data_IF_078461530242
#
_entry.id   IF_078461530242
#
_cell.length_a   1.000
_cell.length_b   1.000
_cell.length_c   1.000
_cell.angle_alpha   90.00
_cell.angle_beta   90.00
_cell.angle_gamma   90.00
#
_symmetry.space_group_name_H-M   'P 1'
#
loop_
_entity.id
_entity.type
_entity.pdbx_description
1 polymer ?
#
# COMPACT_ATOMS: atom_id res chain seq x y z
N UNK A 1 10.33 21.26 75.55
CA UNK A 1 9.24 21.23 74.35
C UNK A 1 9.26 22.32 73.45
N UNK A 2 9.10 22.56 72.15
CA UNK A 2 9.08 23.97 71.17
C UNK A 2 10.43 24.12 70.70
N UNK A 3 10.94 23.22 69.70
CA UNK A 3 11.46 23.97 68.71
C UNK A 3 11.27 24.79 67.42
N UNK A 4 11.75 25.74 67.23
CA UNK A 4 11.13 26.80 66.12
C UNK A 4 11.69 25.97 65.02
N UNK A 5 10.81 26.31 64.10
CA UNK A 5 10.77 25.41 62.46
C UNK A 5 10.52 26.90 61.56
N UNK A 6 11.21 27.40 60.27
CA UNK A 6 10.59 28.32 59.83
C UNK A 6 9.70 27.66 58.90
N UNK A 7 8.76 28.74 58.00
CA UNK A 7 8.14 28.63 57.18
C UNK A 7 8.74 28.11 56.14
N UNK A 8 8.17 27.26 55.10
CA UNK A 8 8.81 27.13 53.99
C UNK A 8 7.42 27.50 52.92
N UNK A 9 7.32 28.57 52.78
CA UNK A 9 6.21 28.93 51.68
C UNK A 9 7.05 28.59 50.30
N UNK A 10 6.23 27.76 49.40
CA UNK A 10 6.57 26.90 48.31
C UNK A 10 5.65 27.77 47.23
N UNK A 11 7.22 28.92 46.67
CA UNK A 11 5.73 29.37 45.19
C UNK A 11 5.50 28.28 44.42
N UNK A 12 4.32 28.40 44.03
CA UNK A 12 3.99 27.74 42.92
C UNK A 12 4.64 28.07 42.00
N UNK A 13 5.02 27.41 41.15
CA UNK A 13 5.82 27.57 40.18
C UNK A 13 4.75 27.83 39.12
N UNK A 14 4.41 28.59 38.17
CA UNK A 14 3.74 29.05 37.27
C UNK A 14 4.08 28.36 36.15
N UNK A 15 3.37 27.44 35.31
CA UNK A 15 3.68 26.79 34.48
C UNK A 15 3.41 27.67 32.93
N UNK A 16 4.67 28.30 32.60
CA UNK A 16 4.63 28.74 31.51
C UNK A 16 4.54 28.17 30.17
N UNK A 17 2.96 28.35 29.96
CA UNK A 17 2.43 28.01 28.62
C UNK A 17 3.23 28.37 27.16
N UNK A 18 4.15 26.75 27.01
CA UNK A 18 4.72 27.08 25.91
C UNK A 18 3.76 27.11 24.30
N UNK A 19 4.06 28.31 23.89
CA UNK A 19 3.86 28.79 22.67
C UNK A 19 3.72 27.96 21.67
N UNK A 20 2.91 27.34 21.19
CA UNK A 20 2.86 26.49 20.01
C UNK A 20 3.13 27.46 18.55
N UNK A 21 4.14 27.18 17.91
CA UNK A 21 4.23 27.87 16.63
C UNK A 21 3.27 27.08 16.02
N UNK A 22 2.07 28.15 15.04
CA UNK A 22 1.19 27.57 13.86
C UNK A 22 1.88 28.25 12.89
N UNK A 23 1.56 27.72 11.95
CA UNK A 23 1.56 27.89 10.49
C UNK A 23 1.20 30.14 10.45
N UNK A 24 1.66 31.03 9.63
CA UNK A 24 1.15 31.58 9.25
C UNK A 24 0.05 31.22 8.43
N UNK A 25 -1.13 32.60 9.13
CA UNK A 25 -2.39 32.39 8.53
C UNK A 25 -2.45 33.14 6.90
N UNK A 26 -3.19 32.75 6.13
CA UNK A 26 -3.06 33.82 4.72
C UNK A 26 -3.94 34.67 4.52
N UNK A 27 -3.19 35.96 4.46
CA UNK A 27 -3.54 36.95 4.68
C UNK A 27 -4.61 37.87 3.60
N UNK A 28 -4.67 37.21 2.58
CA UNK A 28 -5.06 37.41 1.38
C UNK A 28 -5.20 36.71 -0.12
N UNK A 29 -5.64 37.09 -1.51
CA UNK A 29 -5.06 37.10 -2.49
C UNK A 29 -4.54 37.28 -3.23
N UNK A 30 -3.45 36.92 -4.34
CA UNK A 30 -2.58 37.35 -5.25
C UNK A 30 -3.78 38.37 -6.63
N UNK A 31 -2.97 39.60 -6.65
CA UNK A 31 -3.94 40.55 -7.72
C UNK A 31 -3.21 40.25 -9.06
N UNK A 32 -1.96 40.57 -9.03
CA UNK A 32 -0.90 40.67 -9.88
C UNK A 32 -1.46 39.56 -10.90
N UNK A 33 -0.61 40.00 -12.01
CA UNK A 33 -0.37 39.02 -13.22
C UNK A 33 -1.93 38.98 -14.04
N UNK A 34 -1.07 38.18 -15.29
CA UNK A 34 -2.72 38.06 -16.49
C UNK A 34 -3.65 36.80 -15.94
N UNK A 35 -5.19 37.03 -16.05
CA UNK A 35 -6.00 35.88 -15.41
C UNK A 35 -5.72 35.22 -16.15
N UNK A 36 -5.85 33.62 -16.04
CA UNK A 36 -6.12 32.18 -16.92
C UNK A 36 -7.07 31.34 -16.32
N UNK A 37 -7.88 30.32 -16.83
CA UNK A 37 -8.54 29.60 -16.35
C UNK A 37 -8.12 27.90 -16.63
N UNK A 38 -7.74 27.76 -15.74
CA UNK A 38 -7.27 25.96 -15.16
C UNK A 38 -8.44 25.29 -14.98
N UNK A 39 -7.96 23.88 -15.51
CA UNK A 39 -8.49 22.67 -15.15
C UNK A 39 -7.48 22.39 -14.16
N UNK A 40 -8.01 21.73 -12.66
CA UNK A 40 -6.95 20.79 -12.04
C UNK A 40 -7.42 19.06 -11.86
N UNK A 41 -6.61 18.30 -11.79
CA UNK A 41 -7.03 17.34 -11.20
C UNK A 41 -7.65 16.81 -9.96
N UNK A 42 -8.50 17.72 -9.55
CA UNK A 42 -8.46 17.82 -7.95
C UNK A 42 -10.19 17.03 -8.53
N UNK A 43 -11.22 16.37 -8.01
CA UNK A 43 -12.22 16.13 -8.01
C UNK A 43 -13.01 16.46 -6.95
N UNK A 44 -14.35 17.19 -7.16
CA UNK A 44 -15.27 17.66 -5.88
C UNK A 44 -15.79 16.54 -5.46
N UNK A 45 -15.28 16.54 -3.91
CA UNK A 45 -16.56 15.78 -2.78
C UNK A 45 -17.87 16.33 -2.45
N UNK A 46 -18.91 15.64 -2.71
CA UNK A 46 -20.04 15.78 -2.11
C UNK A 46 -20.59 15.19 -0.90
N UNK A 47 -21.19 15.75 -0.01
CA UNK A 47 -21.52 14.97 1.34
C UNK A 47 -23.34 15.04 1.70
N UNK A 48 -24.10 13.67 1.60
CA UNK A 48 -25.49 13.76 1.51
C UNK A 48 -25.72 13.79 2.64
N UNK A 49 -25.45 13.35 3.83
CA UNK A 49 -25.48 13.11 5.45
C UNK A 49 -23.84 13.35 5.98
N UNK A 50 -24.06 14.45 6.78
CA UNK A 50 -23.46 14.40 8.04
C UNK A 50 -23.52 13.84 9.57
N UNK A 51 -24.86 13.37 9.78
CA UNK A 51 -25.45 12.85 10.39
C UNK A 51 -24.68 11.11 10.64
N UNK A 52 -23.80 10.59 11.44
CA UNK A 52 -22.93 9.35 11.55
C UNK A 52 -21.34 9.38 12.11
N UNK A 53 -21.08 8.33 12.35
CA UNK A 53 -19.58 7.78 12.80
C UNK A 53 -19.02 7.05 11.93
N UNK A 54 -17.73 7.05 11.77
CA UNK A 54 -17.06 6.17 11.22
C UNK A 54 -16.52 5.18 12.69
N UNK A 55 -16.63 3.81 12.74
CA UNK A 55 -16.19 3.05 13.79
C UNK A 55 -14.84 2.43 13.48
N UNK A 56 -13.73 3.01 14.49
CA UNK A 56 -12.29 2.72 14.23
C UNK A 56 -12.61 0.95 15.34
N UNK A 57 -11.51 0.37 14.96
CA UNK A 57 -11.08 -1.32 15.39
C UNK A 57 -10.09 -1.48 15.20
N UNK A 58 -9.49 -1.80 16.29
CA UNK A 58 -8.30 -2.88 16.20
C UNK A 58 -8.61 -4.11 15.77
N UNK A 59 -7.49 -4.93 14.76
CA UNK A 59 -7.66 -5.65 14.29
C UNK A 59 -6.46 -6.68 14.97
N UNK A 60 -6.37 -7.58 15.60
CA UNK A 60 -5.28 -8.96 16.07
C UNK A 60 -5.15 -10.03 15.26
N UNK A 61 -4.10 -10.14 14.22
CA UNK A 61 -4.36 -11.98 13.30
C UNK A 61 -3.11 -12.63 14.32
N UNK A 62 -3.43 -13.82 14.32
CA UNK A 62 -2.74 -14.87 15.13
C UNK A 62 -2.89 -16.04 14.53
N UNK A 63 -1.56 -17.14 14.94
CA UNK A 63 -1.46 -18.21 14.20
C UNK A 63 -2.38 -19.21 15.45
N UNK A 64 -3.00 -20.37 15.20
CA UNK A 64 -3.59 -21.43 16.22
C UNK A 64 -2.84 -21.46 17.35
N UNK A 65 -1.37 -21.53 17.23
CA UNK A 65 -0.25 -21.50 18.55
C UNK A 65 -0.18 -20.26 19.26
N UNK A 66 -0.99 -19.29 19.04
CA UNK A 66 -1.15 -17.79 19.56
C UNK A 66 -0.21 -16.64 19.13
N UNK A 67 0.71 -17.21 18.11
CA UNK A 67 2.13 -16.24 17.91
C UNK A 67 1.33 -15.20 16.56
N UNK A 68 2.16 -14.07 16.46
CA UNK A 68 1.58 -12.84 15.93
C UNK A 68 1.68 -13.62 14.11
N UNK A 69 0.79 -13.09 13.86
CA UNK A 69 0.93 -13.22 11.79
C UNK A 69 1.96 -11.55 11.42
N UNK A 70 3.06 -11.79 11.21
CA UNK A 70 4.11 -10.62 10.68
C UNK A 70 4.22 -10.67 9.78
N UNK A 71 3.43 -11.34 8.13
CA UNK A 71 3.38 -11.41 7.19
C UNK A 71 2.33 -10.55 6.61
N UNK A 72 3.32 -8.97 6.57
CA UNK A 72 2.51 -7.80 5.18
C UNK A 72 2.02 -8.85 4.22
N UNK A 73 0.73 -8.08 4.19
CA UNK A 73 -0.19 -8.31 3.13
C UNK A 73 -1.12 -9.60 3.29
N UNK A 74 -0.85 -10.08 4.26
CA UNK A 74 -1.93 -11.44 4.19
C UNK A 74 -3.08 -10.96 4.60
N UNK A 75 -3.23 -10.46 5.64
CA UNK A 75 -3.84 -9.75 6.62
C UNK A 75 -5.13 -9.35 5.72
N UNK A 76 -5.01 -8.76 4.61
CA UNK A 76 -6.09 -8.16 3.74
C UNK A 76 -6.84 -9.55 3.21
N UNK A 77 -6.46 -10.67 2.62
CA UNK A 77 -6.97 -11.83 2.52
C UNK A 77 -7.93 -12.38 3.33
N UNK A 78 -7.52 -12.46 4.81
CA UNK A 78 -7.63 -12.63 5.65
C UNK A 78 -9.16 -12.27 6.26
N UNK A 79 -8.92 -11.25 6.58
CA UNK A 79 -10.34 -10.13 6.85
C UNK A 79 -11.20 -10.47 5.46
N UNK A 80 -10.43 -10.02 4.16
CA UNK A 80 -11.76 -10.44 2.81
C UNK A 80 -12.40 -11.90 3.37
N UNK A 81 -11.74 -12.90 3.42
CA UNK A 81 -12.32 -14.41 3.99
C UNK A 81 -13.54 -13.96 5.71
N UNK A 82 -13.02 -13.44 6.49
CA UNK A 82 -14.18 -12.65 7.46
C UNK A 82 -15.09 -12.11 6.48
N UNK A 83 -14.81 -11.19 5.93
CA UNK A 83 -16.13 -10.70 5.14
C UNK A 83 -17.22 -11.72 4.67
N UNK A 84 -16.62 -12.18 3.46
CA UNK A 84 -17.41 -13.26 3.05
C UNK A 84 -18.03 -14.51 3.92
N UNK A 85 -17.22 -14.89 5.60
CA UNK A 85 -17.53 -15.90 5.93
C UNK A 85 -18.79 -15.58 7.19
N UNK A 86 -18.33 -14.63 7.14
CA UNK A 86 -19.46 -13.67 9.10
C UNK A 86 -20.00 -12.69 8.48
N UNK A 87 -20.80 -12.56 7.23
CA UNK A 87 -21.12 -11.27 7.15
C UNK A 87 -22.23 -10.74 8.01
N UNK A 88 -23.27 -12.05 8.68
CA UNK A 88 -24.09 -11.78 9.59
C UNK A 88 -23.64 -11.20 10.77
N UNK A 89 -22.47 -12.30 11.33
CA UNK A 89 -22.01 -11.75 12.31
C UNK A 89 -21.26 -10.11 12.42
N UNK A 90 -21.14 -9.94 11.29
CA UNK A 90 -20.61 -8.26 11.20
C UNK A 90 -21.74 -7.30 11.01
N UNK A 91 -23.24 -7.68 11.39
CA UNK A 91 -24.19 -7.59 11.29
C UNK A 91 -24.68 -6.89 9.58
N UNK A 92 -23.84 -7.20 8.73
CA UNK A 92 -24.21 -7.20 7.01
C UNK A 92 -23.58 -5.97 7.05
N UNK A 93 -22.44 -5.16 8.07
CA UNK A 93 -21.71 -4.22 7.54
C UNK A 93 -21.00 -4.30 6.61
N UNK A 94 -20.17 -3.38 5.67
CA UNK A 94 -19.07 -3.66 5.19
C UNK A 94 -17.67 -3.05 6.22
N UNK A 95 -17.02 -3.09 5.54
CA UNK A 95 -15.31 -2.51 6.23
C UNK A 95 -14.28 -2.79 5.39
N UNK A 96 -13.12 -1.09 5.58
CA UNK A 96 -12.09 -0.89 5.19
C UNK A 96 -10.87 -1.52 6.38
N UNK A 97 -9.80 -2.04 5.87
CA UNK A 97 -9.04 -2.11 6.52
C UNK A 97 -7.54 -1.38 5.93
N UNK A 98 -6.61 -0.91 6.75
CA UNK A 98 -5.27 -0.37 6.62
C UNK A 98 -4.46 -1.60 6.00
N UNK A 99 -4.61 -2.86 6.36
CA UNK A 99 -3.50 -3.47 6.03
C UNK A 99 -2.64 -4.61 7.03
N UNK A 100 -2.98 -3.43 8.23
CA UNK A 100 -1.93 -4.20 9.33
C UNK A 100 -3.05 -4.20 11.05
N UNK A 101 -3.18 -3.31 11.21
CA UNK A 101 -3.82 -2.87 12.84
C UNK A 101 -5.34 -2.40 13.09
N UNK A 102 -5.75 -1.88 11.65
CA UNK A 102 -6.96 -0.95 12.01
C UNK A 102 -7.82 -1.25 10.96
N UNK A 103 -9.46 -0.90 11.15
CA UNK A 103 -10.54 -1.30 10.64
C UNK A 103 -11.05 -0.14 10.61
N UNK A 104 -12.29 -0.30 9.59
CA UNK A 104 -12.95 1.04 9.96
C UNK A 104 -14.44 0.26 9.70
N UNK A 105 -15.49 0.99 9.91
CA UNK A 105 -16.98 0.17 9.52
C UNK A 105 -17.34 1.99 9.37
N UNK A 106 -19.12 2.15 8.79
CA UNK A 106 -19.85 2.59 8.91
C UNK A 106 -21.15 2.56 9.80
N UNK A 107 -20.94 3.20 10.93
CA UNK A 107 -21.84 2.53 12.09
C UNK A 107 -21.45 1.53 12.60
N UNK A 108 -21.90 0.95 13.46
CA UNK A 108 -20.97 0.18 14.98
C UNK A 108 -21.77 -1.11 14.58
N UNK A 109 -20.52 -2.24 14.47
CA UNK A 109 -20.75 -3.54 14.53
C UNK A 109 -21.18 -3.99 16.06
N UNK A 110 -22.32 -5.20 15.66
CA UNK A 110 -23.08 -5.79 16.77
C UNK A 110 -22.63 -5.89 18.42
N UNK A 111 -21.11 -6.15 18.15
CA UNK A 111 -20.29 -6.15 18.96
C UNK A 111 -19.22 -5.46 19.34
N UNK A 112 -19.14 -5.41 20.43
CA UNK A 112 -17.43 -4.39 20.61
C UNK A 112 -16.14 -5.39 20.62
N UNK A 113 -16.28 -6.53 20.63
CA UNK A 113 -15.42 -7.32 20.60
C UNK A 113 -16.23 -8.44 20.00
N UNK A 114 -15.30 -9.25 18.38
CA UNK A 114 -15.99 -10.09 17.81
C UNK A 114 -13.90 -10.98 17.44
N UNK A 115 -14.44 -11.86 17.44
CA UNK A 115 -13.56 -12.96 17.68
C UNK A 115 -14.01 -14.32 16.28
N UNK A 116 -13.05 -14.56 15.26
CA UNK A 116 -13.19 -15.31 13.99
C UNK A 116 -12.28 -16.20 13.82
N UNK A 117 -12.43 -17.54 13.39
CA UNK A 117 -11.03 -18.51 12.87
C UNK A 117 -11.37 -18.79 11.34
N UNK A 118 -10.69 -18.61 10.58
CA UNK A 118 -10.61 -18.06 9.51
C UNK A 118 -9.51 -19.35 8.77
N UNK A 119 -9.80 -20.17 7.68
CA UNK A 119 -9.22 -21.05 7.31
C UNK A 119 -8.84 -20.45 5.75
N UNK A 120 -7.36 -20.75 5.41
CA UNK A 120 -7.39 -19.73 4.15
C UNK A 120 -6.14 -21.50 3.76
N UNK A 121 -5.93 -21.47 2.29
CA UNK A 121 -5.34 -22.44 2.04
C UNK A 121 -4.01 -20.98 1.53
N UNK A 122 -3.07 -21.75 2.50
CA UNK A 122 -1.70 -20.48 1.90
C UNK A 122 -0.85 -21.34 1.50
N UNK A 123 -0.20 -21.45 0.22
CA UNK A 123 1.24 -20.93 0.09
C UNK A 123 2.66 -20.84 0.60
N UNK A 124 2.65 -22.50 1.83
CA UNK A 124 3.55 -22.08 2.64
C UNK A 124 5.01 -21.62 1.99
N UNK A 125 4.84 -20.21 2.47
CA UNK A 125 6.80 -19.87 2.26
C UNK A 125 7.48 -20.46 3.64
N UNK A 126 7.73 -21.47 3.47
CA UNK A 126 8.32 -22.41 4.72
C UNK A 126 9.21 -21.87 5.81
N UNK A 127 8.16 -21.55 6.94
CA UNK A 127 8.95 -20.89 8.13
C UNK A 127 9.24 -22.01 8.98
N UNK A 128 9.09 -23.46 8.83
CA UNK A 128 8.98 -24.29 9.58
C UNK A 128 9.44 -25.84 8.97
N UNK A 129 10.73 -25.97 9.76
CA UNK A 129 11.40 -27.42 9.51
C UNK A 129 10.82 -28.45 10.88
N UNK A 130 10.35 -29.26 10.45
CA UNK A 130 10.58 -30.52 11.19
C UNK A 130 11.58 -30.97 10.28
N UNK A 131 12.44 -31.50 10.61
CA UNK A 131 13.53 -32.71 10.77
C UNK A 131 12.16 -33.92 11.16
N UNK A 132 12.61 -34.87 10.27
CA UNK A 132 11.65 -36.07 10.28
C UNK A 132 9.95 -36.21 9.99
N UNK A 133 9.89 -36.78 8.55
CA UNK A 133 9.43 -37.76 8.35
C UNK A 133 8.95 -37.97 7.61
N UNK A 134 9.25 -39.54 6.97
CA UNK A 134 8.95 -40.30 5.31
C UNK A 134 8.06 -39.57 4.56
N UNK A 135 8.03 -39.32 3.19
CA UNK A 135 7.17 -39.63 1.81
C UNK A 135 5.83 -39.44 2.05
N UNK A 136 5.18 -38.23 1.60
CA UNK A 136 4.09 -38.17 0.97
C UNK A 136 3.74 -37.06 0.31
N UNK A 137 2.95 -36.33 -0.73
CA UNK A 137 2.44 -35.52 -1.31
C UNK A 137 2.06 -34.56 -0.77
N UNK A 138 2.11 -33.79 0.10
CA UNK A 138 1.43 -32.58 0.84
C UNK A 138 0.86 -31.23 -0.03
N UNK A 139 -0.50 -31.77 -0.78
CA UNK A 139 -0.86 -30.54 -1.69
C UNK A 139 -1.12 -29.66 -0.74
N UNK A 140 -1.72 -27.91 -0.72
CA UNK A 140 -1.97 -27.25 -0.13
C UNK A 140 -2.23 -27.23 1.48
N UNK A 141 -1.43 -27.06 2.48
CA UNK A 141 -1.81 -27.08 3.28
C UNK A 141 -2.63 -25.74 3.88
N UNK A 142 -3.95 -26.05 4.01
CA UNK A 142 -4.73 -25.27 4.99
C UNK A 142 -3.97 -24.61 5.96
N UNK A 143 -4.10 -23.21 6.54
CA UNK A 143 -3.68 -22.38 7.72
C UNK A 143 -4.85 -21.93 8.34
N UNK A 144 -4.94 -22.48 9.35
CA UNK A 144 -6.08 -21.84 10.51
C UNK A 144 -5.52 -20.66 10.94
N UNK A 145 -6.35 -19.46 11.14
CA UNK A 145 -5.77 -18.11 12.08
C UNK A 145 -6.93 -17.60 12.28
N UNK A 146 -6.49 -17.19 13.89
CA UNK A 146 -7.76 -16.51 14.86
C UNK A 146 -7.01 -14.85 13.96
N UNK A 147 -8.68 -14.25 14.67
CA UNK A 147 -9.19 -12.82 13.96
C UNK A 147 -9.70 -12.14 14.86
N UNK A 148 -9.04 -11.36 16.22
CA UNK A 148 -10.15 -10.68 17.21
C UNK A 148 -9.94 -9.30 16.36
N UNK A 149 -11.51 -8.82 16.26
CA UNK A 149 -11.49 -7.18 15.93
C UNK A 149 -12.29 -6.72 17.35
N UNK A 150 -11.50 -5.78 17.61
CA UNK A 150 -12.18 -4.94 18.95
C UNK A 150 -12.63 -3.19 18.67
N UNK A 151 -13.43 -2.85 19.46
CA UNK A 151 -13.95 -1.13 19.23
C UNK A 151 -12.71 -0.73 19.41
N UNK A 152 -12.55 0.37 19.61
CA UNK A 152 -11.62 1.40 19.76
C UNK A 152 -11.45 3.03 19.96
N UNK A 153 -12.70 3.68 18.83
CA UNK A 153 -13.11 4.86 18.88
C UNK A 153 -14.30 5.16 17.88
N UNK A 154 -14.99 6.32 17.79
CA UNK A 154 -15.67 6.94 17.05
C UNK A 154 -15.20 7.74 16.24
N UNK A 155 -15.64 8.03 15.04
CA UNK A 155 -14.48 9.32 14.24
C UNK A 155 -16.15 9.91 13.58
N UNK A 156 -16.31 11.02 13.61
CA UNK A 156 -17.33 11.64 13.62
C UNK A 156 -17.81 12.39 12.08
N UNK A 157 -18.73 11.79 11.40
CA UNK A 157 -18.71 12.22 9.72
C UNK A 157 -18.64 13.89 9.60
N UNK A 158 -19.27 14.25 10.60
CA UNK A 158 -19.19 15.82 10.61
C UNK A 158 -18.14 16.39 10.24
N UNK A 159 -17.22 15.77 10.35
CA UNK A 159 -15.66 16.41 10.46
C UNK A 159 -15.76 16.95 9.03
N UNK A 160 -15.69 16.02 7.70
CA UNK A 160 -15.87 15.73 6.35
C UNK A 160 -16.87 16.98 6.32
N UNK A 161 -18.36 17.26 6.76
CA UNK A 161 -19.42 17.85 6.56
C UNK A 161 -18.48 19.30 6.85
N UNK A 162 -17.56 19.55 8.05
CA UNK A 162 -17.07 20.90 8.29
C UNK A 162 -15.72 21.32 7.49
N UNK A 163 -14.96 20.14 6.84
CA UNK A 163 -13.82 20.63 5.93
C UNK A 163 -14.15 20.46 4.40
N UNK A 164 -15.78 20.19 4.13
CA UNK A 164 -16.23 20.47 2.15
C UNK A 164 -16.87 22.10 3.05
N UNK A 165 -17.23 23.22 4.19
CA UNK A 165 -16.80 24.07 4.38
C UNK A 165 -15.71 25.38 4.51
N UNK A 166 -14.69 24.61 4.28
CA UNK A 166 -13.17 24.82 4.48
C UNK A 166 -12.78 25.16 6.16
N UNK A 167 -13.46 24.60 7.08
CA UNK A 167 -13.02 24.58 8.52
C UNK A 167 -12.27 23.77 8.98
N UNK A 168 -11.14 23.59 9.12
CA UNK A 168 -10.52 22.24 9.54
C UNK A 168 -11.16 22.05 11.16
N UNK A 169 -10.69 20.91 11.20
CA UNK A 169 -11.12 20.71 13.04
C UNK A 169 -9.69 19.22 13.11
N UNK A 170 -10.07 19.29 14.79
CA UNK A 170 -8.76 18.27 14.59
C UNK A 170 -9.41 16.71 14.79
N UNK A 171 -10.60 16.66 14.28
CA UNK A 171 -10.33 15.02 13.77
C UNK A 171 -11.05 15.09 12.29
N UNK A 172 -10.08 15.82 11.75
CA UNK A 172 -10.52 15.67 9.93
C UNK A 172 -9.20 15.05 9.25
N UNK A 173 -8.03 14.58 10.26
CA UNK A 173 -7.43 13.83 10.12
C UNK A 173 -7.71 12.51 10.01
N UNK A 174 -8.17 12.35 10.93
CA UNK A 174 -8.57 10.85 11.37
C UNK A 174 -9.73 10.61 10.34
N UNK A 175 -10.95 11.22 9.69
CA UNK A 175 -12.02 11.20 8.85
C UNK A 175 -11.07 10.90 7.42
N UNK A 176 -10.17 11.77 7.25
CA UNK A 176 -9.69 11.94 5.80
C UNK A 176 -8.72 10.38 5.46
N UNK A 177 -8.33 9.88 6.91
CA UNK A 177 -7.29 8.05 6.94
C UNK A 177 -8.06 7.52 6.89
N UNK A 178 -9.98 7.35 7.06
CA UNK A 178 -10.83 6.52 6.92
C UNK A 178 -10.97 6.80 5.61
N UNK A 179 -11.52 7.40 4.79
CA UNK A 179 -11.46 7.88 3.27
C UNK A 179 -10.62 6.88 2.29
N UNK A 180 -9.05 7.61 2.66
CA UNK A 180 -7.90 7.26 2.00
C UNK A 180 -7.69 5.40 1.79
N UNK A 181 -7.87 4.91 3.48
CA UNK A 181 -7.66 3.59 3.53
C UNK A 181 -9.21 3.02 2.93
N UNK A 182 -10.19 3.26 2.55
CA UNK A 182 -10.96 3.10 1.43
C UNK A 182 -10.80 2.76 0.00
N UNK A 183 -9.92 3.89 -0.22
CA UNK A 183 -9.95 4.25 -1.52
C UNK A 183 -8.35 3.12 -1.64
N UNK A 184 -8.11 2.91 -0.62
CA UNK A 184 -6.94 2.27 -0.90
C UNK A 184 -7.47 0.43 -1.27
N UNK A 185 -8.13 -0.07 -0.32
CA UNK A 185 -9.03 -1.33 -0.17
C UNK A 185 -9.66 -1.67 -1.89
N UNK A 186 -10.43 -0.46 -2.21
CA UNK A 186 -10.68 -0.52 -3.61
C UNK A 186 -10.07 -0.34 -4.81
N UNK A 187 -8.80 0.10 -4.50
CA UNK A 187 -7.66 0.61 -5.85
C UNK A 187 -7.51 -0.05 -6.89
N UNK A 188 -8.47 0.13 -7.84
CA UNK A 188 -8.64 -0.40 -9.12
C UNK A 188 -7.34 -0.74 -9.83
N UNK A 189 -6.92 -2.20 -10.32
CA UNK A 189 -5.40 -2.12 -10.76
C UNK A 189 -5.14 -1.78 -12.17
N UNK A 190 -5.89 -0.85 -12.87
CA UNK A 190 -5.24 -0.72 -13.94
C UNK A 190 -3.95 -0.23 -13.93
N UNK A 191 -3.13 -0.90 -14.24
CA UNK A 191 -1.63 -1.28 -14.67
C UNK A 191 -1.27 -1.17 -16.15
N UNK A 192 -0.92 -0.70 -16.63
CA UNK A 192 0.11 -0.46 -17.92
C UNK A 192 1.48 -1.06 -17.52
N UNK A 193 1.75 -2.08 -18.18
CA UNK A 193 3.23 -2.86 -17.82
C UNK A 193 4.27 -2.23 -19.22
N UNK A 194 4.87 -1.88 -19.29
CA UNK A 194 5.63 -1.24 -20.18
C UNK A 194 7.30 -1.64 -20.03
N UNK A 195 7.75 -2.71 -20.82
CA UNK A 195 9.25 -3.42 -20.45
C UNK A 195 10.29 -1.88 -20.82
N UNK A 196 11.38 -1.79 -19.80
CA UNK A 196 12.11 -0.57 -19.87
C UNK A 196 13.47 -1.41 -19.28
N UNK A 197 13.72 -2.48 -19.97
CA UNK A 197 14.96 -3.25 -20.09
C UNK A 197 15.50 -3.90 -18.88
N UNK A 198 16.31 -5.06 -19.34
CA UNK A 198 17.23 -5.66 -17.89
C UNK A 198 15.98 -6.60 -17.07
N UNK A 199 14.99 -6.77 -17.33
CA UNK A 199 13.92 -7.50 -16.69
C UNK A 199 13.39 -6.28 -15.19
N UNK A 200 12.88 -4.89 -15.94
CA UNK A 200 12.56 -4.31 -15.45
C UNK A 200 10.90 -3.94 -15.67
N UNK A 201 9.63 -3.55 -15.22
CA UNK A 201 9.04 -3.27 -16.21
C UNK A 201 8.50 -1.78 -15.71
N UNK A 202 8.23 -0.62 -16.10
CA UNK A 202 7.06 1.02 -15.72
C UNK A 202 5.98 0.11 -15.35
N UNK A 203 5.66 -0.04 -14.62
CA UNK A 203 3.96 0.18 -14.14
C UNK A 203 3.27 1.76 -13.95
N UNK A 204 2.29 1.69 -14.90
CA UNK A 204 1.65 3.23 -14.72
C UNK A 204 0.65 2.70 -14.66
N UNK A 205 0.22 3.66 -13.43
CA UNK A 205 -1.31 3.86 -12.44
C UNK A 205 -1.50 4.99 -12.39
N UNK A 206 -2.50 5.05 -10.95
CA UNK A 206 -2.76 6.20 -10.70
C UNK A 206 -2.98 6.27 -9.08
N UNK A 207 -2.34 7.34 -8.26
CA UNK A 207 -2.24 7.66 -7.07
C UNK A 207 -3.68 8.58 -6.62
N UNK A 208 -4.32 7.89 -5.80
CA UNK A 208 -5.72 9.05 -5.54
C UNK A 208 -5.32 9.32 -4.08
N UNK A 209 -5.77 10.63 -3.69
CA UNK A 209 -5.83 10.77 -2.08
C UNK A 209 -6.74 11.70 -1.91
N UNK A 210 -7.55 12.02 -0.78
CA UNK A 210 -8.32 13.09 -0.37
C UNK A 210 -7.49 14.24 0.01
N UNK A 211 -8.11 15.38 -0.11
CA UNK A 211 -7.08 16.74 0.33
C UNK A 211 -7.61 17.83 0.25
N UNK A 212 -7.33 18.56 1.77
CA UNK A 212 -8.05 19.80 1.90
C UNK A 212 -8.07 20.99 1.11
N UNK A 213 -8.63 21.73 0.31
CA UNK A 213 -8.69 22.97 -0.28
C UNK A 213 -9.03 24.11 0.32
N UNK A 214 -9.09 25.32 -0.47
CA UNK A 214 -9.85 26.27 -0.26
C UNK A 214 -11.44 26.31 -0.32
N UNK A 215 -11.56 25.53 -1.82
CA UNK A 215 -12.82 24.89 -1.90
C UNK A 215 -13.56 23.69 -1.38
N UNK A 216 -13.06 23.44 -0.34
CA UNK A 216 -13.40 21.99 0.42
C UNK A 216 -12.69 20.91 0.57
N UNK A 217 -13.31 19.82 0.52
CA UNK A 217 -11.95 17.90 0.36
C UNK A 217 -12.67 17.74 -1.01
N UNK A 218 -11.42 17.10 -1.39
CA UNK A 218 -11.25 17.02 -3.02
C UNK A 218 -10.56 15.52 -3.28
N UNK A 219 -10.95 15.02 -3.87
CA UNK A 219 -9.87 13.67 -3.96
C UNK A 219 -9.18 14.09 -5.39
N UNK A 220 -7.67 14.23 -4.99
CA UNK A 220 -6.41 14.14 -5.66
C UNK A 220 -6.50 13.07 -6.75
N UNK A 221 -6.30 12.74 -8.01
CA UNK A 221 -5.99 11.79 -9.09
C UNK A 221 -4.60 11.99 -9.87
N UNK A 222 -3.56 11.38 -9.83
CA UNK A 222 -2.51 11.64 -10.46
C UNK A 222 -2.19 10.78 -10.96
N UNK A 223 -1.31 10.34 -12.28
CA UNK A 223 -1.24 9.35 -13.04
C UNK A 223 0.63 9.15 -12.03
N UNK A 224 0.64 7.94 -11.82
CA UNK A 224 2.02 7.82 -11.60
C UNK A 224 2.65 6.74 -11.86
N UNK A 225 4.02 6.03 -11.85
CA UNK A 225 4.59 5.59 -12.67
C UNK A 225 5.65 4.74 -11.36
N UNK A 226 5.37 3.26 -11.46
CA UNK A 226 6.30 2.29 -10.22
C UNK A 226 7.18 1.46 -11.19
N UNK A 227 8.56 1.21 -10.62
CA UNK A 227 9.14 0.18 -11.23
C UNK A 227 8.87 -1.02 -10.62
N UNK A 228 8.67 -2.51 -11.25
CA UNK A 228 8.22 -3.64 -10.94
C UNK A 228 9.44 -4.68 -11.47
N UNK A 229 9.37 -5.91 -11.33
CA UNK A 229 10.27 -7.10 -11.69
C UNK A 229 9.52 -7.26 -12.90
N UNK A 230 10.27 -7.75 -13.53
CA UNK A 230 9.35 -8.40 -14.90
C UNK A 230 8.97 -9.59 -14.60
N UNK A 231 7.42 -10.17 -14.56
CA UNK A 231 7.57 -11.60 -14.22
C UNK A 231 8.01 -12.92 -15.08
N UNK A 232 8.58 -13.96 -14.45
CA UNK A 232 8.65 -14.59 -15.30
C UNK A 232 10.13 -15.78 -15.15
N UNK A 233 10.12 -16.28 -15.79
CA UNK A 233 12.04 -17.38 -15.50
C UNK A 233 12.46 -16.65 -15.41
N UNK A 234 13.54 -17.18 -14.32
CA UNK A 234 14.56 -16.95 -13.65
C UNK A 234 16.07 -16.79 -14.17
N UNK A 235 16.21 -17.81 -15.05
CA UNK A 235 17.12 -17.65 -15.90
C UNK A 235 17.10 -16.38 -17.10
N UNK A 236 15.77 -16.48 -17.93
CA UNK A 236 15.65 -15.25 -18.38
C UNK A 236 16.08 -14.07 -17.89
N UNK A 237 15.88 -13.45 -16.62
CA UNK A 237 15.96 -12.53 -15.74
C UNK A 237 17.50 -12.19 -15.85
N UNK A 238 18.55 -13.41 -15.45
CA UNK A 238 19.51 -13.69 -15.39
C UNK A 238 20.51 -13.00 -16.58
N UNK A 239 19.89 -13.81 -17.52
CA UNK A 239 20.61 -13.30 -18.86
C UNK A 239 20.50 -11.77 -19.11
N UNK A 240 19.19 -11.02 -19.06
CA UNK A 240 18.64 -9.92 -19.52
C UNK A 240 19.70 -8.88 -18.71
N UNK A 241 20.09 -9.28 -17.24
CA UNK A 241 20.21 -8.59 -16.12
C UNK A 241 21.80 -8.88 -15.71
N UNK A 242 22.58 -8.09 -16.46
CA UNK A 242 24.23 -8.09 -16.14
C UNK A 242 24.37 -7.97 -14.42
N UNK A 243 23.66 -7.24 -13.91
CA UNK A 243 23.90 -7.06 -12.32
C UNK A 243 22.78 -8.09 -11.13
N UNK A 244 22.50 -8.89 -12.01
CA UNK A 244 21.24 -9.65 -11.19
C UNK A 244 21.43 -10.16 -10.17
N UNK A 245 22.58 -10.48 -9.71
CA UNK A 245 23.27 -11.18 -8.52
C UNK A 245 22.32 -10.40 -7.37
N UNK A 246 22.96 -8.99 -7.41
CA UNK A 246 22.50 -8.17 -6.31
C UNK A 246 20.97 -7.50 -6.34
N UNK A 247 20.59 -7.97 -7.72
CA UNK A 247 19.04 -7.68 -8.07
C UNK A 247 18.01 -8.30 -7.23
N UNK A 248 18.50 -9.96 -7.64
CA UNK A 248 17.65 -10.60 -7.07
C UNK A 248 17.44 -11.07 -5.53
N UNK A 249 18.60 -10.15 -4.92
CA UNK A 249 18.20 -10.59 -3.26
C UNK A 249 17.08 -10.17 -2.94
N UNK A 250 16.75 -10.16 -1.96
CA UNK A 250 15.00 -10.25 -1.60
C UNK A 250 13.91 -10.38 -2.70
N UNK A 251 14.43 -10.29 -3.74
CA UNK A 251 13.21 -10.75 -4.36
C UNK A 251 12.31 -12.11 -4.16
N UNK A 252 11.04 -12.16 -4.32
CA UNK A 252 10.26 -13.57 -4.29
C UNK A 252 10.26 -14.69 -5.60
N UNK A 253 10.38 -15.73 -5.54
CA UNK A 253 10.58 -17.16 -6.52
C UNK A 253 9.68 -18.03 -5.72
N UNK A 254 8.97 -18.43 -7.15
CA UNK A 254 7.85 -19.91 -7.24
C UNK A 254 8.52 -20.66 -7.77
N UNK A 255 8.82 -21.66 -6.92
CA UNK A 255 9.89 -23.14 -7.59
C UNK A 255 8.73 -23.89 -8.21
N UNK A 256 8.67 -23.79 -9.25
CA UNK A 256 7.57 -24.71 -10.38
C UNK A 256 7.08 -26.25 -9.70
N UNK A 257 8.12 -27.22 -9.47
CA UNK A 257 7.66 -28.30 -9.22
C UNK A 257 6.77 -28.56 -7.65
N UNK A 258 7.46 -27.52 -7.22
CA UNK A 258 6.75 -27.07 -5.11
C UNK A 258 5.74 -26.33 -5.15
N UNK A 259 5.27 -25.91 -6.09
CA UNK A 259 4.08 -24.46 -6.15
C UNK A 259 4.48 -23.80 -4.89
N UNK A 260 5.64 -23.70 -4.32
CA UNK A 260 5.98 -23.01 -3.30
C UNK A 260 6.81 -21.71 -3.29
N UNK A 261 6.57 -20.61 -2.48
CA UNK A 261 7.07 -19.20 -2.81
C UNK A 261 8.43 -19.19 -2.01
N UNK A 262 9.23 -18.13 -2.15
CA UNK A 262 10.67 -18.38 -1.02
C UNK A 262 11.00 -16.85 -1.30
N UNK A 263 11.62 -16.30 -0.43
CA UNK A 263 12.21 -14.82 -0.67
C UNK A 263 13.93 -15.21 -0.85
N UNK A 264 13.98 -14.93 -1.89
CA UNK A 264 15.75 -14.98 -2.53
C UNK A 264 17.04 -14.64 -1.42
N UNK A 265 17.98 -15.20 -0.62
CA UNK A 265 18.55 -14.90 0.21
C UNK A 265 19.84 -14.52 -0.61
N UNK A 266 20.32 -14.74 -1.92
CA UNK A 266 21.44 -14.58 -3.02
C UNK A 266 21.41 -15.86 -3.92
N UNK A 267 22.51 -16.12 -4.51
CA UNK A 267 22.72 -16.97 -5.58
C UNK A 267 23.95 -17.55 -5.01
N UNK A 268 24.40 -19.08 -5.41
CA UNK A 268 24.90 -19.74 -5.34
C UNK A 268 25.72 -19.51 -6.31
N UNK A 269 27.40 -19.53 -5.85
CA UNK A 269 28.90 -19.28 -6.83
C UNK A 269 29.40 -20.67 -7.19
N UNK A 270 28.63 -21.55 -6.86
CA UNK A 270 28.80 -23.03 -7.44
C UNK A 270 27.47 -23.44 -8.09
N UNK A 271 27.92 -24.41 -8.73
CA UNK A 271 26.97 -25.51 -9.71
C UNK A 271 25.89 -26.09 -8.83
N UNK A 272 24.79 -26.50 -9.19
CA UNK A 272 23.62 -26.91 -8.20
C UNK A 272 24.60 -28.77 -8.06
N UNK A 273 25.27 -28.79 -8.94
CA UNK A 273 25.39 -30.55 -8.59
C UNK A 273 26.68 -30.69 -7.60
N UNK A 274 27.20 -29.53 -7.50
CA UNK A 274 28.41 -28.97 -6.21
C UNK A 274 27.95 -29.03 -4.91
N UNK A 275 26.20 -28.68 -4.86
CA UNK A 275 25.55 -28.22 -3.61
C UNK A 275 24.86 -29.44 -3.33
N UNK A 276 24.73 -29.76 -1.73
CA UNK A 276 23.85 -30.92 -1.25
C UNK A 276 22.49 -30.42 -1.73
N UNK A 277 21.84 -31.03 -2.35
CA UNK A 277 20.63 -30.57 -3.13
C UNK A 277 19.56 -31.72 -2.66
N UNK A 278 18.80 -31.46 -2.29
CA UNK A 278 17.40 -32.63 -1.91
C UNK A 278 16.62 -32.71 -2.81
N UNK A 279 17.27 -32.63 -4.50
CA UNK A 279 16.36 -32.86 -5.58
C UNK A 279 17.12 -34.10 -6.40
N UNK A 280 16.40 -35.52 -6.65
CA UNK A 280 16.98 -36.43 -7.63
C UNK A 280 15.59 -36.57 -8.41
N UNK A 281 16.33 -36.26 -9.74
CA UNK A 281 15.52 -36.51 -10.98
C UNK A 281 16.34 -37.19 -12.36
N UNK A 282 16.19 -38.23 -12.29
CA UNK A 282 16.57 -39.15 -13.40
C UNK A 282 17.33 -38.27 -14.77
N UNK A 283 18.36 -38.62 -15.53
CA UNK A 283 19.06 -38.18 -16.79
C UNK A 283 18.12 -37.73 -17.41
N UNK A 284 18.95 -36.42 -18.27
CA UNK A 284 19.09 -36.47 -19.54
C UNK A 284 20.71 -36.25 -19.92
N UNK A 285 21.13 -36.57 -21.04
CA UNK A 285 22.62 -36.42 -20.94
C UNK A 285 23.13 -35.01 -21.90
N UNK A 286 23.06 -34.13 -20.83
CA UNK A 286 23.59 -32.66 -21.23
C UNK A 286 24.29 -32.42 -19.79
N UNK A 287 25.58 -31.71 -19.96
CA UNK A 287 26.23 -31.10 -19.06
C UNK A 287 25.78 -30.51 -18.41
N UNK A 288 24.60 -29.96 -17.59
CA UNK A 288 24.16 -28.68 -17.19
C UNK A 288 24.68 -28.09 -15.85
N UNK A 289 25.45 -26.86 -16.16
CA UNK A 289 25.89 -26.45 -15.21
C UNK A 289 25.35 -24.97 -14.99
N UNK A 290 24.27 -24.81 -14.24
CA UNK A 290 23.21 -24.15 -14.19
C UNK A 290 23.62 -23.84 -12.47
N UNK A 291 23.40 -22.41 -12.19
CA UNK A 291 23.42 -21.93 -10.62
C UNK A 291 21.87 -22.07 -10.43
N UNK A 292 22.17 -22.10 -8.30
CA UNK A 292 21.20 -22.24 -7.87
C UNK A 292 20.66 -20.67 -7.09
N UNK A 293 19.45 -20.62 -7.25
CA UNK A 293 19.19 -19.06 -5.91
C UNK A 293 18.82 -20.57 -4.49
N UNK A 294 19.53 -19.45 -4.16
CA UNK A 294 19.63 -19.31 -2.28
C UNK A 294 18.11 -18.92 -1.74
N UNK A 295 17.42 -19.94 -0.81
CA UNK A 295 16.50 -19.58 0.09
C UNK A 295 16.54 -20.21 1.38
N UNK A 296 15.85 -19.30 2.27
CA UNK A 296 15.69 -20.07 3.55
C UNK A 296 16.73 -18.65 4.15
N UNK A 297 16.97 -19.38 5.64
CA UNK A 297 17.62 -18.99 6.73
C UNK A 297 19.24 -19.22 6.21
N UNK A 298 19.68 -17.74 6.56
CA UNK A 298 21.27 -17.68 6.01
C UNK A 298 22.55 -18.72 6.97
N UNK A 299 21.69 -19.73 7.82
CA UNK A 299 22.58 -20.86 8.74
C UNK A 299 21.99 -22.09 8.05
N UNK A 300 20.99 -22.11 7.17
CA UNK A 300 20.69 -23.29 6.75
C UNK A 300 19.85 -23.15 5.41
N UNK A 301 20.74 -22.26 4.67
CA UNK A 301 20.44 -22.17 2.84
C UNK A 301 19.82 -23.42 1.92
N UNK A 302 18.90 -23.02 1.28
CA UNK A 302 18.01 -24.19 0.60
C UNK A 302 18.18 -24.03 -0.80
N UNK A 303 18.73 -24.85 -1.23
CA UNK A 303 19.44 -24.70 -2.86
C UNK A 303 18.05 -24.68 -4.11
N UNK A 304 17.91 -24.30 -4.93
CA UNK A 304 16.85 -24.16 -5.87
C UNK A 304 17.66 -24.01 -7.47
N UNK A 305 18.02 -24.98 -8.53
CA UNK A 305 18.15 -24.54 -9.56
C UNK A 305 17.37 -23.45 -10.29
N UNK A 306 17.97 -22.54 -11.06
CA UNK A 306 17.33 -20.92 -11.76
C UNK A 306 15.90 -21.72 -12.82
N UNK A 307 16.25 -23.03 -13.18
CA UNK A 307 15.13 -23.25 -14.53
C UNK A 307 13.93 -23.20 -14.13
N UNK A 308 13.72 -23.78 -13.13
CA UNK A 308 12.66 -24.32 -11.97
C UNK A 308 12.34 -22.99 -11.04
N UNK A 309 12.66 -22.06 -11.09
CA UNK A 309 12.52 -20.64 -10.52
C UNK A 309 11.50 -19.78 -11.29
N UNK A 310 10.65 -19.13 -10.77
CA UNK A 310 9.83 -18.22 -11.74
C UNK A 310 9.93 -17.05 -10.63
N UNK A 311 9.76 -16.09 -11.29
CA UNK A 311 10.13 -14.87 -10.54
C UNK A 311 8.40 -14.25 -9.98
N UNK A 312 7.89 -14.05 -8.79
CA UNK A 312 6.58 -13.96 -8.70
C UNK A 312 6.43 -12.58 -9.22
N UNK A 313 4.79 -12.14 -9.76
CA UNK A 313 4.36 -10.93 -10.21
C UNK A 313 4.40 -9.69 -9.50
N UNK A 314 4.43 -8.37 -9.60
CA UNK A 314 4.35 -7.30 -9.12
C UNK A 314 4.83 -7.23 -8.13
N UNK A 315 6.13 -7.50 -8.23
CA UNK A 315 7.19 -6.74 -6.85
C UNK A 315 7.96 -5.75 -7.60
N UNK A 316 7.65 -4.97 -6.25
CA UNK A 316 8.28 -3.37 -6.87
C UNK A 316 9.87 -3.69 -6.57
N UNK A 317 10.68 -2.87 -7.69
CA UNK A 317 11.88 -2.86 -8.16
C UNK A 317 12.50 -1.59 -7.59
N UNK A 318 13.01 -2.03 -6.19
CA UNK A 318 13.85 -0.59 -5.64
C UNK A 318 15.20 -0.01 -5.66
N UNK A 319 15.96 -1.11 -6.65
CA UNK A 319 17.23 -0.52 -6.91
C UNK A 319 17.85 0.15 -7.42
N UNK A 320 19.07 0.74 -7.35
CA UNK A 320 18.92 2.43 -8.56
C UNK A 320 18.77 1.76 -10.07
N UNK A 321 18.06 2.33 -10.88
CA UNK A 321 18.01 1.80 -12.31
C UNK A 321 19.44 2.39 -13.45
N UNK A 322 19.83 1.78 -14.11
CA UNK A 322 20.67 1.69 -15.38
C UNK A 322 20.66 2.96 -16.03
N UNK A 323 21.53 3.80 -17.02
CA UNK A 323 21.18 4.97 -17.59
C UNK A 323 20.37 4.42 -18.65
N UNK A 324 20.18 3.69 -19.16
CA UNK A 324 19.63 2.79 -20.31
C UNK A 324 17.83 2.69 -19.71
N UNK A 325 17.87 2.13 -18.79
CA UNK A 325 16.24 1.87 -17.77
C UNK A 325 15.66 3.65 -17.59
N UNK A 326 16.64 4.51 -17.40
CA UNK A 326 16.35 5.83 -17.06
C UNK A 326 16.11 6.40 -17.82
N UNK A 327 16.66 6.41 -19.30
CA UNK A 327 16.30 6.96 -20.62
C UNK A 327 14.92 6.03 -21.34
N UNK A 328 14.63 5.25 -21.05
CA UNK A 328 13.75 4.57 -21.78
C UNK A 328 12.18 4.68 -20.33
N UNK A 329 12.17 4.99 -19.50
CA UNK A 329 11.17 5.20 -18.15
C UNK A 329 10.91 7.07 -18.58
N UNK A 330 12.01 7.62 -18.90
CA UNK A 330 11.73 9.22 -18.84
C UNK A 330 10.72 9.54 -20.19
N UNK A 331 11.36 8.26 -21.56
CA UNK A 331 10.52 8.51 -22.63
C UNK A 331 8.99 7.86 -22.34
N UNK A 332 8.70 6.76 -21.59
CA UNK A 332 7.40 6.08 -21.33
C UNK A 332 6.82 7.24 -20.52
N UNK A 333 7.18 8.01 -19.60
CA UNK A 333 6.58 8.46 -18.74
C UNK A 333 6.49 10.01 -19.13
N UNK A 334 7.07 10.21 -20.15
CA UNK A 334 6.85 11.98 -20.67
C UNK A 334 4.92 12.19 -21.27
N UNK A 335 4.66 12.69 -20.45
CA UNK A 335 3.18 12.82 -20.88
C UNK A 335 3.48 14.13 -22.02
N UNK A 336 2.76 14.25 -22.72
CA UNK A 336 2.65 14.96 -24.08
C UNK A 336 1.87 16.19 -23.95
N UNK A 337 2.67 17.83 -23.78
CA UNK A 337 1.52 18.69 -23.23
C UNK A 337 0.33 19.01 -23.89
N UNK A 338 -0.30 18.12 -25.00
CA UNK A 338 -1.48 18.85 -25.12
C UNK A 338 -2.50 18.42 -23.92
N UNK A 339 -2.56 18.79 -23.11
CA UNK A 339 -3.53 18.71 -22.24
C UNK A 339 -4.83 17.81 -22.17
N UNK A 340 -5.30 17.95 -23.15
CA UNK A 340 -6.26 16.65 -23.84
C UNK A 340 -6.31 15.27 -23.28
N UNK A 341 -4.65 14.87 -23.56
CA UNK A 341 -4.46 13.27 -23.20
C UNK A 341 -4.57 13.15 -21.67
N UNK A 342 -4.13 14.25 -20.83
CA UNK A 342 -4.50 13.93 -19.25
C UNK A 342 -5.46 13.78 -19.04
N UNK A 343 -6.42 14.77 -19.03
CA UNK A 343 -7.70 14.94 -18.76
C UNK A 343 -8.57 13.77 -19.90
N UNK A 344 -8.66 13.08 -20.62
CA UNK A 344 -9.03 11.80 -20.97
C UNK A 344 -8.45 10.63 -19.90
N UNK A 345 -7.22 10.35 -20.17
CA UNK A 345 -6.60 9.57 -18.69
C UNK A 345 -6.95 9.57 -17.30
N UNK A 346 -7.07 10.69 -16.86
CA UNK A 346 -8.18 10.96 -15.48
C UNK A 346 -9.46 10.09 -15.58
N UNK A 347 -9.79 11.40 -16.66
CA UNK A 347 -11.58 10.46 -16.58
C UNK A 347 -11.22 9.01 -16.93
N UNK A 348 -11.17 8.31 -17.51
CA UNK A 348 -10.85 6.87 -17.51
C UNK A 348 -10.36 6.35 -16.45
N UNK A 349 -9.43 6.68 -15.20
CA UNK A 349 -9.25 6.26 -14.14
C UNK A 349 -9.90 6.52 -12.84
N UNK A 350 -10.79 7.57 -13.11
CA UNK A 350 -12.03 8.03 -12.57
C UNK A 350 -13.36 7.21 -12.49
N UNK A 351 -13.62 7.13 -13.82
CA UNK A 351 -14.58 5.91 -14.49
C UNK A 351 -14.22 4.09 -13.64
N UNK A 352 -13.68 4.36 -14.03
CA UNK A 352 -12.45 2.77 -13.79
C UNK A 352 -12.60 2.39 -12.26
N UNK A 353 -12.32 3.39 -11.58
CA UNK A 353 -12.74 3.51 -10.31
C UNK A 353 -13.46 3.04 -9.59
N UNK A 354 -14.40 3.43 -9.94
CA UNK A 354 -16.09 3.21 -9.81
C UNK A 354 -16.28 3.48 -8.45
N UNK A 355 -15.67 4.55 -7.49
CA UNK A 355 -15.43 5.28 -6.37
C UNK A 355 -17.00 5.25 -5.65
N UNK A 356 -18.14 5.40 -6.60
CA UNK A 356 -19.34 6.39 -5.97
C UNK A 356 -19.93 4.78 -6.09
N UNK A 357 -19.37 3.69 -6.03
CA UNK A 357 -19.68 1.72 -5.70
C UNK A 357 -19.48 1.46 -4.82
N UNK A 358 -18.16 2.24 -3.73
CA UNK A 358 -18.30 1.44 -2.80
C UNK A 358 -18.99 1.65 -2.34
N UNK A 359 -19.68 0.30 -1.22
CA UNK A 359 -20.53 0.59 -0.26
C UNK A 359 -20.19 1.23 1.00
N UNK A 360 -19.18 1.51 1.31
CA UNK A 360 -18.79 2.27 2.85
C UNK A 360 -18.75 4.01 2.12
N UNK A 361 -18.56 4.35 1.15
CA UNK A 361 -18.66 6.01 0.67
C UNK A 361 -19.83 5.93 0.10
N UNK A 362 -20.65 4.99 -0.29
CA UNK A 362 -22.14 4.80 -0.33
C UNK A 362 -22.67 5.20 0.80
N UNK A 363 -22.73 4.74 2.16
CA UNK A 363 -23.28 4.08 3.52
C UNK A 363 -22.49 5.47 4.34
N UNK A 364 -21.54 5.82 3.96
CA UNK A 364 -21.17 7.39 5.04
C UNK A 364 -21.56 8.60 4.03
N UNK A 365 -22.13 8.64 2.63
CA UNK A 365 -23.07 9.85 1.82
C UNK A 365 -21.94 10.59 1.48
N UNK A 366 -21.11 9.76 1.19
CA UNK A 366 -19.76 10.42 0.40
C UNK A 366 -20.09 10.36 -1.05
N UNK A 367 -20.01 10.87 -2.15
CA UNK A 367 -19.70 10.84 -3.57
C UNK A 367 -18.69 11.99 -3.95
N UNK A 368 -17.98 11.53 -4.94
CA UNK A 368 -16.89 11.84 -5.74
C UNK A 368 -17.36 12.77 -7.06
N UNK A 369 -17.38 13.53 -7.59
CA UNK A 369 -17.77 14.50 -8.76
C UNK A 369 -17.02 14.00 -10.11
N UNK A 370 -17.55 13.95 -11.10
CA UNK A 370 -16.73 13.16 -12.43
C UNK A 370 -16.26 14.62 -13.06
N UNK A 371 -16.07 15.64 -12.81
CA UNK A 371 -15.88 16.88 -13.35
C UNK A 371 -14.65 17.59 -12.66
N UNK A 372 -13.47 17.69 -13.51
CA UNK A 372 -12.48 18.37 -13.20
C UNK A 372 -12.63 19.91 -12.63
N UNK A 373 -12.11 19.97 -11.70
CA UNK A 373 -12.27 21.39 -10.42
C UNK A 373 -11.40 22.51 -11.66
N UNK A 374 -12.29 23.52 -11.80
CA UNK A 374 -11.85 24.62 -12.76
C UNK A 374 -11.53 25.44 -11.89
N UNK A 375 -10.27 26.28 -11.74
CA UNK A 375 -10.01 27.51 -10.92
C UNK A 375 -9.24 28.48 -12.12
N UNK A 376 -9.42 29.74 -11.07
CA UNK A 376 -8.54 30.72 -11.89
C UNK A 376 -7.38 30.95 -11.60
N UNK A 377 -6.07 30.86 -12.48
CA UNK A 377 -4.90 30.92 -11.89
C UNK A 377 -4.08 32.28 -12.21
N UNK A 378 -2.81 32.53 -12.69
CA UNK A 378 -2.60 33.83 -13.03
C UNK A 378 -0.96 34.25 -13.14
N UNK A 379 -0.71 34.19 -14.83
CA UNK A 379 0.48 34.37 -15.08
C UNK A 379 1.38 35.99 -15.25
N UNK A 380 1.91 35.83 -14.14
CA UNK A 380 2.89 36.94 -13.43
C UNK A 380 3.96 37.08 -15.07
N UNK A 381 4.00 38.49 -15.01
CA UNK A 381 5.10 38.75 -15.27
C UNK A 381 6.84 38.20 -15.21
N UNK A 382 7.62 37.98 -16.21
CA UNK A 382 9.07 37.30 -15.80
C UNK A 382 9.80 38.87 -15.38
N UNK A 383 10.87 38.48 -14.34
CA UNK A 383 11.89 39.49 -13.87
C UNK A 383 12.61 40.34 -15.19
N UNK A 384 13.02 41.04 -15.48
CA UNK A 384 14.16 41.97 -16.39
C UNK A 384 15.55 40.85 -15.75
N UNK A 385 16.33 40.27 -16.34
CA UNK A 385 17.76 39.35 -16.14
C UNK A 385 18.92 40.65 -16.30
N UNK A 386 19.43 41.41 -15.59
CA UNK A 386 20.11 42.22 -16.02
C UNK A 386 21.23 41.27 -16.30
N UNK A 387 22.04 41.73 -17.52
CA UNK A 387 23.48 40.64 -17.75
C UNK A 387 24.43 41.80 -16.75
N UNK A 388 25.66 41.67 -16.62
CA UNK A 388 26.60 42.16 -15.81
C UNK A 388 27.61 42.68 -16.76
#
# INVERSE_FOLDING_TARGET
MDSDKPSNVVHETEHVKKTSLVPIARHGFGTKGEKIQLFTNHFRVNLNNANGHFFQYSVSITYEDGSPVEAKGIGRKILEKVQETYQSDLGSKYFAYDGDKTLFTVGALPRTKLDFSVVLEVMVSSRRNDADMKRLKRPYQSKKFNVAISFAAKISIQAIANALQGKETNHLQDAVRVLDVILLQNAARLKYFTDIGEGVDCCKGFHSSFRTTQGGLSLNIDVSSTMIVHPGPVDRFLIANQKAKSTLKNLRVKVIPSNREYKITGLSEKICKDQTYIWKRKNENGEVTYLCINVGKPKRPTYYPVEHCVLVSLQRYTKALSPFQRSNLVKESRQKPTGENECVMLSIALKNSNYNNDPMLQESGVRISSDFTQVEGRVLPTPNVILP
#
